data_IF_343218941775
#
_entry.id   IF_343218941775
#
_cell.length_a   1.000
_cell.length_b   1.000
_cell.length_c   1.000
_cell.angle_alpha   90.00
_cell.angle_beta   90.00
_cell.angle_gamma   90.00
#
_symmetry.space_group_name_H-M   'P 1'
#
loop_
_entity.id
_entity.type
_entity.pdbx_description
1 polymer ?
#
# COMPACT_ATOMS: atom_id res chain seq x y z
N UNK A 1 -18.52 -2.71 -6.45
CA UNK A 1 -18.87 -2.93 -5.33
C UNK A 1 -18.07 -4.28 -4.63
N UNK A 2 -17.54 -5.02 -6.02
CA UNK A 2 -16.94 -6.00 -5.34
C UNK A 2 -15.69 -6.43 -5.02
N UNK A 3 -14.66 -4.99 -5.53
CA UNK A 3 -13.48 -4.58 -5.72
C UNK A 3 -13.54 -4.46 -4.09
N UNK A 4 -14.22 -3.17 -2.80
CA UNK A 4 -14.24 -3.09 -1.99
C UNK A 4 -14.78 -4.03 -0.74
N UNK A 5 -15.05 -4.95 -1.08
CA UNK A 5 -15.24 -6.10 -0.71
C UNK A 5 -14.11 -7.24 -0.70
N UNK A 6 -13.40 -7.06 -1.64
CA UNK A 6 -11.83 -8.02 -1.68
C UNK A 6 -11.13 -6.90 -0.64
N UNK A 7 -11.17 -5.65 -1.03
CA UNK A 7 -10.12 -4.57 -0.10
C UNK A 7 -10.07 -5.17 1.39
N UNK A 8 -11.98 -5.07 1.72
CA UNK A 8 -11.96 -5.45 3.29
C UNK A 8 -11.21 -6.51 4.06
N UNK A 9 -11.21 -8.01 3.00
CA UNK A 9 -10.78 -9.28 3.21
C UNK A 9 -9.24 -8.93 3.16
N UNK A 10 -8.68 -8.33 1.95
CA UNK A 10 -7.22 -8.14 2.22
C UNK A 10 -6.99 -7.30 3.57
N UNK A 11 -7.69 -6.38 3.97
CA UNK A 11 -6.95 -5.72 5.17
C UNK A 11 -7.61 -6.78 6.32
N UNK A 12 -8.97 -7.65 6.10
CA UNK A 12 -9.23 -8.19 7.38
C UNK A 12 -8.17 -9.41 7.58
N UNK A 13 -7.72 -10.18 6.62
CA UNK A 13 -6.71 -10.89 6.59
C UNK A 13 -4.75 -10.54 7.21
N UNK A 14 -4.51 -9.60 6.66
CA UNK A 14 -3.48 -8.53 7.76
C UNK A 14 -3.75 -8.38 8.84
N UNK A 15 -4.92 -7.98 8.96
CA UNK A 15 -5.49 -7.73 10.86
C UNK A 15 -5.65 -8.84 12.06
N UNK A 16 -5.87 -10.18 11.31
CA UNK A 16 -6.16 -10.82 11.88
C UNK A 16 -4.67 -11.80 11.94
N UNK A 17 -4.12 -11.80 10.77
CA UNK A 17 -2.43 -12.11 10.98
C UNK A 17 -1.26 -11.64 11.42
N UNK A 18 -1.58 -10.55 12.09
CA UNK A 18 -1.25 -9.40 13.16
C UNK A 18 -1.35 -10.10 14.44
N UNK A 19 -2.90 -9.81 14.72
CA UNK A 19 -3.07 -10.59 16.31
C UNK A 19 -2.85 -12.43 15.91
N UNK A 20 -2.68 -12.49 14.80
CA UNK A 20 -1.91 -14.16 15.06
C UNK A 20 -0.31 -13.91 15.65
N UNK A 21 0.23 -13.41 15.07
CA UNK A 21 1.63 -12.82 15.54
C UNK A 21 1.83 -12.17 16.86
N UNK A 22 1.10 -11.55 17.60
CA UNK A 22 0.63 -10.91 18.79
C UNK A 22 0.60 -12.43 19.84
N UNK A 23 -0.41 -13.04 19.49
CA UNK A 23 -0.85 -14.11 20.18
C UNK A 23 0.29 -14.94 20.18
N UNK A 24 1.10 -15.35 19.26
CA UNK A 24 2.16 -16.44 19.22
C UNK A 24 3.28 -15.60 20.05
N UNK A 25 3.53 -14.46 20.33
CA UNK A 25 4.65 -13.66 21.23
C UNK A 25 3.94 -13.97 22.73
N UNK A 26 2.99 -13.99 23.05
CA UNK A 26 2.48 -13.49 24.22
C UNK A 26 2.09 -15.14 24.89
N UNK A 27 1.90 -16.05 23.85
CA UNK A 27 2.24 -17.62 24.61
C UNK A 27 3.25 -18.16 24.64
N UNK A 28 4.22 -17.53 23.93
CA UNK A 28 5.95 -18.37 24.46
C UNK A 28 6.50 -17.73 25.18
N UNK A 29 6.21 -16.34 26.14
CA UNK A 29 6.28 -15.39 26.62
C UNK A 29 6.28 -15.78 27.93
N UNK A 30 4.70 -16.23 28.10
CA UNK A 30 3.93 -16.40 29.27
C UNK A 30 4.10 -18.13 29.82
N UNK A 31 4.13 -18.60 28.53
CA UNK A 31 4.49 -20.15 28.79
C UNK A 31 5.42 -20.62 29.49
N UNK A 32 6.30 -20.20 28.86
CA UNK A 32 7.99 -19.92 29.10
C UNK A 32 8.60 -19.29 30.66
N UNK A 33 7.61 -18.33 31.14
CA UNK A 33 7.58 -17.57 32.41
C UNK A 33 7.22 -18.91 33.35
N UNK A 34 5.66 -19.10 32.59
CA UNK A 34 4.98 -20.00 33.78
C UNK A 34 6.09 -21.33 34.26
N UNK A 35 6.29 -21.84 33.03
CA UNK A 35 7.30 -23.54 32.59
C UNK A 35 8.80 -23.53 33.58
N UNK A 36 9.39 -21.84 33.78
CA UNK A 36 10.22 -21.25 34.30
C UNK A 36 9.84 -21.41 36.07
N UNK A 37 9.18 -20.68 36.23
CA UNK A 37 8.59 -20.56 38.19
C UNK A 37 8.06 -22.02 38.20
N UNK A 38 7.49 -22.71 37.48
CA UNK A 38 6.97 -23.73 37.80
C UNK A 38 8.28 -25.19 38.14
N UNK A 39 9.26 -24.93 36.96
CA UNK A 39 10.76 -25.37 36.82
C UNK A 39 11.08 -25.29 38.16
N UNK A 40 11.69 -23.97 38.76
CA UNK A 40 12.78 -23.64 39.76
C UNK A 40 12.07 -23.91 41.52
N UNK A 41 10.81 -24.15 41.09
CA UNK A 41 9.57 -24.49 42.91
C UNK A 41 10.00 -25.91 42.76
N UNK A 42 9.74 -26.85 41.90
CA UNK A 42 10.09 -28.32 41.66
C UNK A 42 11.66 -28.64 41.73
N UNK A 43 12.34 -27.53 41.44
CA UNK A 43 13.76 -27.87 41.51
C UNK A 43 14.39 -27.55 43.13
N UNK A 44 14.06 -26.22 43.78
CA UNK A 44 13.91 -26.16 45.02
C UNK A 44 13.44 -27.16 45.73
N UNK A 45 12.31 -27.25 45.93
CA UNK A 45 11.41 -28.64 46.89
C UNK A 45 12.11 -29.71 46.66
N UNK A 46 12.25 -30.19 45.41
CA UNK A 46 13.32 -31.34 45.59
C UNK A 46 14.80 -31.44 46.53
N UNK A 47 15.55 -30.38 45.99
CA UNK A 47 16.83 -29.78 46.99
C UNK A 47 16.41 -29.77 48.25
N UNK A 48 15.35 -29.74 48.62
CA UNK A 48 15.59 -29.37 49.87
C UNK A 48 14.98 -30.84 50.87
N UNK A 49 14.64 -31.36 50.04
CA UNK A 49 14.09 -33.13 50.51
C UNK A 49 15.26 -34.16 49.97
N UNK A 50 16.56 -33.62 49.35
CA UNK A 50 17.80 -34.39 48.93
C UNK A 50 17.94 -35.41 48.36
N UNK A 51 16.58 -34.99 47.34
CA UNK A 51 16.23 -35.82 46.36
C UNK A 51 17.27 -36.02 44.71
N UNK A 52 17.90 -35.72 44.62
CA UNK A 52 18.61 -36.14 42.98
C UNK A 52 18.12 -36.27 41.57
N UNK A 53 16.93 -37.80 41.88
CA UNK A 53 16.51 -38.00 40.69
C UNK A 53 15.01 -37.05 40.47
N UNK A 54 14.42 -36.26 41.36
CA UNK A 54 13.60 -35.14 41.68
C UNK A 54 14.33 -33.82 40.67
N UNK A 55 15.28 -33.87 41.08
CA UNK A 55 16.41 -32.43 40.38
C UNK A 55 16.59 -33.00 39.10
N UNK A 56 16.89 -33.82 37.89
CA UNK A 56 17.42 -34.03 37.04
C UNK A 56 16.07 -34.15 36.39
N UNK A 57 14.89 -35.08 37.16
CA UNK A 57 13.28 -34.78 36.17
C UNK A 57 12.87 -33.51 36.06
N UNK A 58 12.86 -32.62 37.35
CA UNK A 58 12.56 -31.13 36.97
C UNK A 58 13.11 -29.96 35.83
N UNK A 59 14.72 -30.83 35.51
CA UNK A 59 15.22 -30.01 34.59
C UNK A 59 15.07 -30.78 33.01
N UNK A 60 14.79 -31.92 33.10
CA UNK A 60 13.79 -32.46 31.63
C UNK A 60 12.62 -32.23 31.71
N UNK A 61 11.75 -31.88 32.63
CA UNK A 61 10.45 -31.47 32.97
C UNK A 61 10.40 -29.67 32.35
N UNK A 62 11.01 -29.49 32.77
CA UNK A 62 11.52 -27.78 32.40
C UNK A 62 12.06 -27.55 30.31
N UNK A 63 12.98 -28.20 30.30
CA UNK A 63 13.40 -28.27 29.40
C UNK A 63 12.11 -28.85 28.23
N UNK A 64 11.55 -29.92 28.33
CA UNK A 64 10.87 -30.34 27.17
C UNK A 64 9.52 -29.51 27.49
N UNK A 65 9.12 -28.87 28.59
CA UNK A 65 8.32 -27.62 28.70
C UNK A 65 8.10 -26.46 27.83
N UNK A 66 9.45 -26.09 27.97
CA UNK A 66 9.62 -24.84 27.23
C UNK A 66 10.18 -25.04 25.70
N UNK A 67 10.23 -26.48 25.15
CA UNK A 67 10.25 -27.04 23.50
C UNK A 67 8.41 -26.99 23.17
N UNK A 68 7.43 -27.75 24.13
CA UNK A 68 6.13 -27.75 23.70
C UNK A 68 5.50 -25.94 23.57
N UNK A 69 6.01 -25.35 24.44
CA UNK A 69 5.84 -23.86 24.32
C UNK A 69 6.02 -23.10 23.17
N UNK A 70 7.27 -23.37 22.83
CA UNK A 70 7.77 -22.62 21.84
C UNK A 70 7.15 -23.00 20.67
N UNK A 71 6.83 -24.44 20.50
CA UNK A 71 6.47 -24.94 19.07
C UNK A 71 4.91 -24.93 18.97
N UNK A 72 3.90 -25.06 20.15
CA UNK A 72 2.97 -24.41 19.82
C UNK A 72 3.05 -22.65 19.42
N UNK A 73 3.77 -21.94 19.84
CA UNK A 73 4.11 -20.02 19.42
C UNK A 73 4.24 -20.26 17.95
N UNK A 74 5.48 -21.48 17.70
CA UNK A 74 6.01 -21.64 16.68
C UNK A 74 4.53 -21.51 14.95
N UNK A 75 3.56 -22.81 15.71
CA UNK A 75 2.56 -23.02 14.89
C UNK A 75 1.85 -21.76 14.77
N UNK A 76 1.11 -20.87 15.96
CA UNK A 76 0.26 -20.00 15.85
C UNK A 76 1.40 -18.72 15.03
N UNK A 77 2.70 -18.51 15.27
CA UNK A 77 3.02 -17.61 14.25
C UNK A 77 3.06 -17.59 12.75
N UNK A 78 3.56 -19.30 12.94
CA UNK A 78 3.25 -19.72 11.19
C UNK A 78 1.73 -19.57 10.51
N UNK A 79 1.21 -19.65 11.02
CA UNK A 79 -0.53 -19.43 10.47
C UNK A 79 -0.93 -18.22 10.92
N UNK A 80 -0.16 -16.86 11.28
CA UNK A 80 -0.06 -15.76 11.36
C UNK A 80 0.73 -15.55 10.07
N UNK A 81 1.81 -15.20 9.93
CA UNK A 81 2.97 -15.18 8.46
C UNK A 81 1.80 -15.74 7.86
N UNK A 82 1.10 -16.61 7.33
CA UNK A 82 0.36 -17.26 5.84
C UNK A 82 -0.52 -16.01 6.09
N UNK A 83 -1.52 -15.92 6.98
CA UNK A 83 -2.45 -14.63 6.87
C UNK A 83 -2.43 -13.61 6.38
N UNK A 84 -1.12 -13.05 6.72
CA UNK A 84 -0.04 -11.91 6.83
C UNK A 84 -0.51 -11.80 4.87
N UNK A 85 0.82 -12.96 4.42
CA UNK A 85 0.82 -13.48 2.84
C UNK A 85 -0.62 -13.16 2.11
N UNK A 86 -1.28 -13.75 2.47
CA UNK A 86 -2.73 -14.04 1.85
C UNK A 86 -3.19 -12.67 2.04
N UNK A 87 -3.14 -11.59 2.92
CA UNK A 87 -3.61 -10.57 2.84
C UNK A 87 -2.98 -9.12 1.94
N UNK A 88 -1.18 -9.18 1.87
CA UNK A 88 -0.83 -8.62 0.91
C UNK A 88 -1.09 -9.42 -0.36
N UNK A 89 -1.21 -9.81 -0.56
CA UNK A 89 -1.45 -11.04 -1.91
C UNK A 89 -2.43 -10.24 -2.64
N UNK A 90 -3.59 -10.28 -1.90
CA UNK A 90 -4.89 -9.89 -2.27
C UNK A 90 -4.67 -8.03 -2.41
N UNK A 91 -4.33 -7.60 -1.67
CA UNK A 91 -4.38 -6.36 -1.81
C UNK A 91 -2.91 -5.68 -3.13
N UNK A 92 -2.24 -6.68 -3.04
CA UNK A 92 -1.27 -6.41 -4.63
C UNK A 92 -2.18 -7.03 -5.69
N UNK A 93 -3.17 -8.05 -5.91
CA UNK A 93 -3.87 -7.80 -7.09
C UNK A 93 -4.80 -6.44 -7.49
N UNK A 94 -4.80 -5.94 -6.74
CA UNK A 94 -6.07 -4.98 -6.48
C UNK A 94 -5.12 -3.58 -6.72
N UNK A 95 -3.50 -3.79 -7.11
CA UNK A 95 -2.96 -3.01 -7.70
C UNK A 95 -2.63 -1.97 -6.30
N UNK A 96 -2.37 -2.58 -5.45
CA UNK A 96 -2.00 -1.60 -4.54
C UNK A 96 -0.20 -1.90 -4.04
N UNK A 97 0.46 -0.97 -4.23
CA UNK A 97 1.94 -1.13 -4.02
C UNK A 97 2.63 -1.95 -2.91
N UNK A 98 1.67 -3.13 -2.38
CA UNK A 98 2.16 -3.44 -0.67
C UNK A 98 3.46 -4.86 -1.18
N UNK A 99 3.33 -5.44 -2.48
CA UNK A 99 3.80 -6.38 -3.15
C UNK A 99 5.41 -7.09 -2.45
N UNK A 100 5.94 -5.96 -2.07
CA UNK A 100 7.08 -6.10 -1.24
C UNK A 100 6.79 -6.59 0.63
N UNK A 101 6.09 -6.64 1.14
CA UNK A 101 5.55 -7.48 2.31
C UNK A 101 4.85 -9.08 1.80
N UNK A 102 4.40 -9.14 0.61
CA UNK A 102 4.39 -10.48 0.24
C UNK A 102 5.79 -10.87 -0.33
N UNK A 103 6.71 -10.64 -0.78
CA UNK A 103 8.02 -11.10 -0.79
C UNK A 103 8.54 -10.90 0.50
N UNK A 104 8.44 -10.23 1.12
CA UNK A 104 9.06 -10.68 2.63
C UNK A 104 8.70 -11.57 3.56
N UNK A 105 7.52 -12.08 3.36
CA UNK A 105 6.09 -13.21 4.21
C UNK A 105 7.23 -14.56 3.24
N UNK A 106 7.63 -14.64 2.23
CA UNK A 106 7.73 -15.36 1.30
C UNK A 106 8.98 -15.79 2.07
N UNK A 107 9.80 -14.62 1.79
CA UNK A 107 11.68 -15.16 2.71
C UNK A 107 11.33 -15.72 3.70
N UNK A 108 10.65 -15.01 5.20
CA UNK A 108 10.71 -15.37 6.46
C UNK A 108 10.30 -16.79 6.41
N UNK A 109 9.36 -17.26 5.49
CA UNK A 109 8.73 -18.95 5.37
C UNK A 109 10.33 -19.89 5.03
N UNK A 110 11.00 -19.10 3.73
CA UNK A 110 11.75 -20.00 3.68
C UNK A 110 13.14 -19.47 4.78
N UNK A 111 13.07 -18.92 5.13
CA UNK A 111 14.06 -18.72 6.55
C UNK A 111 14.17 -19.55 7.27
N UNK A 112 12.68 -19.40 7.66
CA UNK A 112 12.37 -20.17 8.95
C UNK A 112 12.72 -21.92 8.38
N UNK A 113 12.45 -22.28 6.95
CA UNK A 113 12.31 -23.39 6.98
C UNK A 113 13.87 -24.28 6.95
N UNK A 114 15.12 -23.08 6.10
CA UNK A 114 16.16 -23.33 6.52
C UNK A 114 16.61 -23.35 7.64
N UNK A 115 16.26 -22.45 8.74
CA UNK A 115 17.02 -22.79 10.11
C UNK A 115 16.07 -24.23 10.83
N UNK A 116 14.75 -24.65 10.56
CA UNK A 116 14.96 -25.66 10.96
C UNK A 116 15.58 -27.21 10.32
N UNK A 117 15.93 -26.84 8.94
CA UNK A 117 16.83 -27.36 8.06
C UNK A 117 18.32 -27.82 9.49
N UNK A 118 18.94 -26.33 9.44
CA UNK A 118 19.90 -26.30 9.85
C UNK A 118 20.19 -26.83 11.37
N UNK A 119 19.40 -26.10 12.31
CA UNK A 119 19.10 -26.84 13.82
C UNK A 119 19.12 -28.73 13.47
N UNK A 120 18.17 -29.04 12.61
CA UNK A 120 18.51 -30.41 12.56
C UNK A 120 20.31 -31.02 12.03
N UNK A 121 20.61 -30.29 11.22
CA UNK A 121 22.13 -30.99 10.86
C UNK A 121 23.21 -30.28 11.85
N UNK A 122 22.94 -29.72 12.65
CA UNK A 122 23.55 -29.48 14.20
C UNK A 122 24.64 -30.56 14.18
N UNK A 123 23.66 -31.40 14.27
CA UNK A 123 24.46 -32.94 15.09
C UNK A 123 25.38 -33.40 14.15
N UNK A 124 25.76 -32.72 13.20
CA UNK A 124 26.82 -33.01 12.34
C UNK A 124 27.91 -31.65 12.21
N UNK A 125 28.06 -30.65 12.81
CA UNK A 125 28.46 -29.54 12.54
C UNK A 125 28.87 -28.55 11.40
N UNK A 126 28.39 -29.24 10.42
CA UNK A 126 27.70 -28.49 8.84
C UNK A 126 26.54 -27.83 9.08
N UNK A 127 25.83 -28.13 10.09
CA UNK A 127 24.19 -27.10 10.65
C UNK A 127 24.15 -25.64 10.82
N UNK A 128 25.62 -25.11 11.82
CA UNK A 128 25.59 -23.90 11.80
C UNK A 128 25.96 -23.36 10.60
N UNK A 129 26.68 -22.65 9.42
CA UNK A 129 26.42 -21.81 8.31
C UNK A 129 25.13 -22.11 8.34
N UNK A 130 24.21 -23.00 7.70
CA UNK A 130 22.92 -23.34 7.43
C UNK A 130 21.88 -22.45 8.02
N UNK A 131 22.19 -22.84 9.65
CA UNK A 131 21.43 -21.80 10.67
C UNK A 131 21.40 -20.50 10.16
N UNK A 132 22.75 -19.54 10.25
CA UNK A 132 23.20 -18.47 10.58
C UNK A 132 22.64 -18.08 8.99
N UNK A 133 23.01 -18.75 7.55
CA UNK A 133 22.13 -18.56 6.77
C UNK A 133 20.64 -17.97 6.70
N UNK A 134 20.15 -19.08 7.06
CA UNK A 134 18.25 -19.55 7.65
C UNK A 134 18.12 -17.96 8.39
N UNK A 135 18.62 -17.37 9.23
CA UNK A 135 18.78 -16.65 10.29
C UNK A 135 18.63 -15.12 9.03
N UNK A 136 19.68 -14.83 8.53
CA UNK A 136 19.63 -14.09 7.64
C UNK A 136 18.60 -13.61 6.61
N UNK A 137 18.60 -14.74 6.52
CA UNK A 137 17.27 -15.11 4.57
C UNK A 137 15.67 -14.45 5.69
N UNK A 138 15.76 -15.00 7.13
CA UNK A 138 14.50 -14.70 7.98
C UNK A 138 14.46 -13.08 8.20
N UNK A 139 15.84 -12.59 8.70
CA UNK A 139 15.71 -11.34 9.20
C UNK A 139 15.08 -10.44 8.04
N UNK A 140 15.98 -10.37 6.64
CA UNK A 140 15.48 -9.70 5.82
C UNK A 140 13.95 -9.99 5.57
N UNK A 141 13.50 -10.75 5.30
CA UNK A 141 12.08 -11.32 5.03
C UNK A 141 11.04 -10.50 6.27
N UNK A 142 11.81 -10.23 7.55
CA UNK A 142 11.08 -9.93 8.52
C UNK A 142 11.07 -7.91 8.51
N UNK A 143 11.98 -7.68 7.88
CA UNK A 143 12.13 -6.27 7.38
C UNK A 143 11.19 -5.75 6.58
N UNK A 144 11.39 -6.60 5.41
CA UNK A 144 10.55 -6.09 4.20
C UNK A 144 8.65 -6.61 4.56
N UNK A 145 8.56 -7.19 5.69
CA UNK A 145 7.15 -7.29 6.34
C UNK A 145 7.11 -6.10 7.15
N UNK A 146 7.71 -5.83 7.64
CA UNK A 146 7.38 -4.08 8.59
C UNK A 146 7.40 -3.19 6.74
N UNK A 147 8.18 -3.06 6.26
CA UNK A 147 7.77 -2.05 5.41
C UNK A 147 6.56 -2.18 4.22
N UNK A 148 6.10 -3.40 4.22
CA UNK A 148 4.86 -3.84 3.35
C UNK A 148 3.62 -3.08 4.72
N UNK A 149 3.94 -3.15 5.54
CA UNK A 149 3.04 -2.64 6.30
C UNK A 149 3.09 -1.00 6.49
N UNK A 150 4.43 -0.38 6.52
CA UNK A 150 5.01 1.35 6.59
C UNK A 150 3.55 1.11 5.25
N UNK A 151 3.91 0.53 3.65
CA UNK A 151 3.23 1.02 2.93
C UNK A 151 1.75 1.20 2.80
N UNK A 152 1.23 0.26 3.43
CA UNK A 152 -0.30 -0.40 3.87
C UNK A 152 -0.61 0.86 5.18
N UNK A 153 0.20 1.29 5.75
CA UNK A 153 -0.24 2.76 6.40
C UNK A 153 -0.13 4.09 5.74
N UNK A 154 0.32 3.87 4.62
CA UNK A 154 0.73 5.39 3.74
C UNK A 154 -0.33 5.27 2.86
N UNK A 155 -0.68 3.63 2.06
CA UNK A 155 -2.05 3.70 1.13
C UNK A 155 -2.74 4.69 2.26
N UNK A 156 -3.80 3.97 2.65
CA UNK A 156 -4.75 4.35 3.73
C UNK A 156 -4.46 5.32 4.81
N UNK A 157 -3.77 5.98 4.46
CA UNK A 157 -3.06 7.25 5.13
C UNK A 157 -3.87 6.92 7.29
N UNK A 158 -2.99 5.79 7.54
CA UNK A 158 -3.62 5.45 9.08
C UNK A 158 -1.86 5.44 9.56
N UNK A 159 -1.84 6.36 10.84
CA UNK A 159 -0.56 6.38 11.16
C UNK A 159 -0.12 5.60 12.26
N UNK A 160 -1.14 5.03 12.64
CA UNK A 160 -0.65 3.73 13.65
C UNK A 160 -0.15 2.41 12.35
N UNK A 161 -0.97 2.21 11.79
CA UNK A 161 0.06 0.97 10.47
C UNK A 161 1.33 1.41 10.30
N UNK A 162 1.35 2.84 10.27
CA UNK A 162 2.76 3.41 9.72
C UNK A 162 3.81 2.88 10.47
N UNK A 163 3.32 4.06 11.48
CA UNK A 163 4.41 3.20 13.03
C UNK A 163 4.81 2.41 12.94
N UNK A 164 3.65 1.42 13.56
CA UNK A 164 3.76 0.00 13.45
C UNK A 164 4.74 -0.88 12.51
N UNK A 165 4.66 -0.60 10.87
CA UNK A 165 5.39 -1.28 10.35
C UNK A 165 6.85 -1.07 10.58
N UNK A 166 7.17 0.41 11.00
CA UNK A 166 8.13 0.85 11.39
C UNK A 166 9.42 0.14 11.93
N UNK A 167 8.30 -0.03 13.54
CA UNK A 167 8.82 -0.92 14.17
C UNK A 167 8.90 -1.89 14.34
N UNK A 168 8.20 -3.22 13.71
CA UNK A 168 8.16 -4.49 13.11
C UNK A 168 9.60 -4.65 11.97
N UNK A 169 9.54 -3.66 11.06
CA UNK A 169 11.30 -3.14 10.56
C UNK A 169 12.52 -3.90 11.12
N UNK A 170 12.42 -2.78 12.50
CA UNK A 170 13.55 -3.10 13.81
C UNK A 170 13.76 -4.49 14.20
N UNK A 171 14.51 -5.14 14.00
CA UNK A 171 14.94 -6.55 14.51
C UNK A 171 15.36 -6.65 15.75
N UNK A 172 14.44 -6.07 16.69
CA UNK A 172 14.03 -6.68 18.39
C UNK A 172 12.61 -6.58 18.71
N UNK A 173 12.93 -7.66 19.47
CA UNK A 173 11.96 -8.59 19.38
C UNK A 173 10.69 -7.75 20.42
N UNK A 174 10.81 -6.65 21.26
CA UNK A 174 9.85 -5.96 21.88
C UNK A 174 9.19 -4.63 21.14
N UNK A 175 10.35 -4.58 19.77
CA UNK A 175 9.62 -3.46 19.30
C UNK A 175 8.72 -3.91 18.30
N UNK A 176 9.13 -5.06 17.24
CA UNK A 176 8.67 -6.02 16.78
C UNK A 176 7.22 -6.41 17.37
N UNK A 177 6.94 -6.80 18.65
CA UNK A 177 5.81 -7.06 19.52
C UNK A 177 4.99 -5.88 19.64
N UNK A 178 5.38 -4.92 19.79
CA UNK A 178 4.69 -3.23 19.76
C UNK A 178 4.14 -3.03 18.60
N UNK A 179 4.94 -3.07 17.72
CA UNK A 179 4.84 -2.89 15.94
C UNK A 179 3.60 -3.40 15.62
N UNK A 180 3.37 -5.05 15.60
CA UNK A 180 2.08 -5.42 15.72
C UNK A 180 0.86 -5.18 15.95
N UNK A 181 0.77 -4.52 17.38
CA UNK A 181 -0.14 -4.17 18.23
C UNK A 181 -0.83 -2.80 17.82
N UNK A 182 0.07 -1.70 17.21
CA UNK A 182 -0.22 -0.58 16.52
C UNK A 182 -0.35 -0.93 15.16
N UNK A 183 -0.18 -2.04 14.10
CA UNK A 183 -0.21 -2.41 12.90
C UNK A 183 -2.17 -3.07 13.43
N UNK A 184 -2.86 -4.04 14.50
CA UNK A 184 -3.93 -4.66 14.49
C UNK A 184 -4.52 -3.22 14.79
N UNK A 185 -4.65 -2.75 16.02
CA UNK A 185 -5.16 -1.67 15.98
C UNK A 185 -5.54 -0.61 14.97
N UNK A 186 -4.33 -0.40 14.28
CA UNK A 186 -4.58 0.41 13.11
C UNK A 186 -5.29 -0.11 12.25
N UNK A 187 -5.12 -1.05 11.58
CA UNK A 187 -6.05 -1.87 10.69
C UNK A 187 -7.35 -2.22 11.25
N UNK A 188 -7.69 -2.20 12.32
CA UNK A 188 -8.93 -1.68 12.26
C UNK A 188 -9.72 -0.60 12.35
N UNK A 189 -9.11 0.27 12.35
CA UNK A 189 -9.36 1.88 11.44
C UNK A 189 -9.55 2.06 10.54
N UNK A 190 -8.53 1.24 9.54
CA UNK A 190 -8.64 1.48 8.47
C UNK A 190 -9.93 1.20 7.47
N UNK A 191 -10.46 2.43 7.32
CA UNK A 191 -11.81 2.34 5.78
C UNK A 191 -10.91 2.22 4.52
N UNK A 192 -11.90 1.35 3.71
CA UNK A 192 -11.39 1.00 2.17
C UNK A 192 -11.54 2.55 2.04
N UNK A 193 -10.28 3.08 0.78
CA UNK A 193 -10.47 4.27 0.60
C UNK A 193 -11.71 4.38 -0.71
N UNK A 194 -12.68 5.12 -0.34
CA UNK A 194 -13.61 5.48 -1.17
C UNK A 194 -13.02 5.66 -2.45
N UNK A 195 -13.46 4.39 -3.46
CA UNK A 195 -12.80 4.16 -4.79
C UNK A 195 -12.56 5.32 -4.75
N UNK A 196 -11.16 5.79 -5.51
CA UNK A 196 -11.16 6.60 -6.90
C UNK A 196 -11.96 6.50 -7.83
N UNK A 197 -13.30 6.27 -8.25
CA UNK A 197 -13.44 6.61 -9.24
C UNK A 197 -13.02 8.46 -9.42
N UNK A 198 -11.90 8.25 -10.29
CA UNK A 198 -11.45 9.10 -10.84
C UNK A 198 -12.97 10.04 -11.13
N UNK A 199 -12.59 11.24 -10.00
CA UNK A 199 -13.19 12.67 -10.20
C UNK A 199 -13.21 12.83 -11.39
N UNK A 200 -14.26 12.79 -11.66
CA UNK A 200 -14.32 13.81 -13.34
C UNK A 200 -13.90 15.16 -12.40
N UNK A 201 -12.02 15.37 -13.06
CA UNK A 201 -11.46 16.91 -12.74
C UNK A 201 -12.84 17.74 -12.93
N UNK A 202 -13.13 18.19 -12.33
CA UNK A 202 -13.98 19.42 -12.04
C UNK A 202 -13.24 20.45 -13.05
N UNK A 203 -13.84 20.63 -14.06
CA UNK A 203 -12.58 21.42 -15.70
C UNK A 203 -12.54 22.64 -14.79
N UNK A 204 -10.92 22.61 -14.67
CA UNK A 204 -10.69 23.90 -14.36
C UNK A 204 -10.60 25.10 -15.42
N UNK A 205 -10.46 24.82 -16.80
CA UNK A 205 -10.98 25.68 -17.61
C UNK A 205 -11.98 24.89 -18.60
N UNK A 206 -13.64 25.84 -18.60
CA UNK A 206 -14.12 25.13 -19.25
C UNK A 206 -15.34 26.73 -19.79
N UNK A 207 -16.06 26.56 -21.01
CA UNK A 207 -16.72 27.56 -21.68
C UNK A 207 -17.96 27.97 -20.86
N UNK A 208 -17.88 29.44 -21.33
CA UNK A 208 -18.59 29.99 -20.87
C UNK A 208 -19.42 30.96 -22.19
N UNK A 209 -20.74 30.46 -22.57
CA UNK A 209 -21.77 30.27 -23.44
C UNK A 209 -21.25 29.58 -24.95
N UNK A 210 -21.58 30.31 -26.05
CA UNK A 210 -21.61 29.74 -27.64
C UNK A 210 -20.10 30.51 -28.03
N UNK A 211 -19.80 29.86 -28.45
CA UNK A 211 -18.31 30.53 -29.63
C UNK A 211 -19.12 30.87 -30.65
N UNK A 212 -18.22 31.75 -31.48
CA UNK A 212 -19.00 31.86 -33.10
C UNK A 212 -17.04 31.76 -33.64
N UNK A 213 -17.45 31.43 -34.89
CA UNK A 213 -15.86 31.35 -35.76
C UNK A 213 -16.30 31.77 -37.23
N UNK A 214 -16.04 32.82 -37.49
CA UNK A 214 -16.14 33.62 -38.54
C UNK A 214 -15.39 33.60 -40.06
N UNK A 215 -15.91 33.88 -41.30
CA UNK A 215 -15.37 33.65 -42.51
C UNK A 215 -14.34 34.24 -42.79
N UNK A 216 -13.35 35.05 -41.81
CA UNK A 216 -12.19 35.41 -41.86
C UNK A 216 -11.07 34.68 -40.60
N UNK A 217 -11.58 33.55 -40.66
CA UNK A 217 -10.77 32.00 -39.99
C UNK A 217 -10.65 32.59 -38.53
N UNK A 218 -11.08 33.46 -38.22
CA UNK A 218 -11.16 33.67 -36.69
C UNK A 218 -12.45 33.21 -35.80
N UNK A 219 -12.12 32.76 -34.40
CA UNK A 219 -12.89 32.09 -33.85
C UNK A 219 -12.88 32.48 -32.42
N UNK A 220 -14.10 33.08 -31.68
CA UNK A 220 -14.16 33.86 -30.59
C UNK A 220 -15.16 33.15 -29.57
N UNK A 221 -14.10 32.46 -28.31
CA UNK A 221 -14.66 31.87 -27.40
C UNK A 221 -14.63 32.54 -26.11
N UNK A 222 -15.26 32.27 -25.17
CA UNK A 222 -15.28 32.69 -23.41
C UNK A 222 -14.84 31.37 -22.98
N UNK A 223 -13.42 31.46 -22.41
CA UNK A 223 -13.35 30.24 -21.22
C UNK A 223 -13.17 30.93 -19.73
N UNK A 224 -14.14 30.36 -18.57
CA UNK A 224 -13.45 30.73 -17.33
C UNK A 224 -12.80 29.76 -17.15
N UNK A 225 -11.51 30.53 -16.12
CA UNK A 225 -10.65 29.62 -15.35
C UNK A 225 -10.63 29.37 -13.95
N UNK A 226 -10.38 28.46 -13.28
CA UNK A 226 -10.22 28.55 -11.69
C UNK A 226 -9.18 28.40 -11.34
N UNK A 227 -7.66 28.60 -12.20
CA UNK A 227 -6.54 28.75 -11.94
C UNK A 227 -5.53 29.35 -13.09
N UNK A 228 -4.34 30.08 -13.21
CA UNK A 228 -3.97 30.57 -14.48
C UNK A 228 -3.56 29.19 -15.08
N UNK A 229 -3.79 29.27 -16.62
CA UNK A 229 -3.63 27.89 -17.67
C UNK A 229 -2.91 28.61 -18.40
N UNK A 230 -2.32 28.01 -19.75
CA UNK A 230 -1.76 28.48 -20.97
C UNK A 230 -2.33 27.13 -21.64
N UNK A 231 -3.15 27.98 -22.96
CA UNK A 231 -3.27 27.43 -23.70
C UNK A 231 -2.13 27.29 -25.16
N UNK A 232 -1.89 26.11 -25.35
CA UNK A 232 -0.79 25.27 -26.35
C UNK A 232 -1.58 25.30 -27.70
N UNK A 233 -2.54 24.58 -27.50
CA UNK A 233 -2.86 24.38 -29.48
C UNK A 233 -4.56 24.76 -29.32
N UNK A 234 -4.91 24.73 -30.38
CA UNK A 234 -6.53 24.32 -30.36
C UNK A 234 -6.73 24.25 -31.83
N UNK A 235 -8.12 23.04 -32.22
CA UNK A 235 -8.19 22.03 -33.53
C UNK A 235 -9.90 21.70 -33.49
N UNK A 236 -10.41 22.47 -34.58
CA UNK A 236 -11.52 22.09 -35.16
C UNK A 236 -11.91 20.43 -35.27
N UNK A 237 -12.74 20.14 -34.41
CA UNK A 237 -12.50 17.96 -34.55
C UNK A 237 -13.65 18.04 -36.16
N UNK A 238 -13.39 16.91 -36.50
CA UNK A 238 -14.16 17.11 -37.84
C UNK A 238 -13.20 17.51 -39.37
N UNK A 239 -12.96 18.63 -38.61
CA UNK A 239 -11.96 19.57 -40.20
C UNK A 239 -10.94 19.57 -40.04
N UNK A 240 -10.44 18.54 -39.15
CA UNK A 240 -8.65 18.96 -38.88
C UNK A 240 -8.01 19.74 -39.26
N UNK A 241 -8.49 21.31 -38.76
CA UNK A 241 -8.30 22.92 -39.09
C UNK A 241 -7.35 22.95 -37.75
N UNK A 242 -5.79 22.82 -37.56
CA UNK A 242 -5.11 23.44 -36.35
C UNK A 242 -5.37 24.75 -36.38
N UNK A 243 -5.07 25.36 -35.16
CA UNK A 243 -4.70 27.37 -34.95
C UNK A 243 -3.61 27.18 -35.44
N UNK A 244 -3.22 28.36 -35.96
CA UNK A 244 -2.08 29.17 -35.92
C UNK A 244 -1.50 30.13 -35.45
N UNK A 245 -2.68 30.60 -34.66
CA UNK A 245 -2.29 32.10 -33.75
C UNK A 245 -3.08 31.84 -32.53
N UNK A 246 -3.35 32.08 -31.63
CA UNK A 246 -3.97 32.40 -29.78
C UNK A 246 -3.65 32.99 -29.30
N UNK A 247 -4.83 34.48 -28.82
CA UNK A 247 -4.79 35.10 -27.74
C UNK A 247 -5.54 35.33 -27.03
N UNK A 248 -5.49 35.51 -25.99
CA UNK A 248 -4.59 35.02 -25.05
C UNK A 248 -3.87 33.60 -25.23
N UNK A 249 -2.28 33.50 -25.00
CA UNK A 249 -1.78 32.13 -24.60
C UNK A 249 -2.00 31.81 -23.27
N UNK A 250 -1.86 32.49 -22.40
CA UNK A 250 -1.74 32.51 -20.82
C UNK A 250 -3.62 32.78 -20.72
N UNK A 251 -4.68 32.21 -19.66
CA UNK A 251 -6.05 32.38 -19.46
C UNK A 251 -5.10 33.09 -17.75
N UNK A 252 -5.70 34.34 -17.54
CA UNK A 252 -6.17 34.93 -15.49
C UNK A 252 -6.93 33.72 -15.11
N UNK A 253 -7.15 33.86 -13.87
CA UNK A 253 -8.35 32.93 -13.24
C UNK A 253 -9.92 34.69 -13.27
N UNK A 254 -10.82 33.65 -13.91
CA UNK A 254 -12.21 33.98 -13.96
C UNK A 254 -12.45 34.11 -15.65
N UNK A 255 -13.17 34.64 -16.37
CA UNK A 255 -13.65 34.62 -17.41
C UNK A 255 -12.30 35.28 -18.49
N UNK A 256 -11.96 34.50 -19.36
CA UNK A 256 -10.98 34.92 -20.55
C UNK A 256 -11.79 34.91 -22.12
N UNK A 257 -11.39 36.42 -22.52
CA UNK A 257 -11.77 35.95 -24.02
C UNK A 257 -10.52 35.44 -24.74
N UNK A 258 -11.37 34.49 -25.47
CA UNK A 258 -9.69 33.95 -26.32
C UNK A 258 -10.69 34.05 -27.61
N UNK A 259 -9.20 34.85 -28.47
CA UNK A 259 -9.53 34.54 -29.99
C UNK A 259 -8.41 33.39 -30.70
N UNK A 260 -8.94 33.03 -31.43
CA UNK A 260 -8.06 31.65 -32.25
C UNK A 260 -8.16 31.82 -33.68
N UNK A 261 -6.58 31.51 -34.22
CA UNK A 261 -6.95 31.92 -35.26
C UNK A 261 -6.94 30.07 -36.48
N UNK A 262 -7.85 29.90 -37.36
CA UNK A 262 -7.60 28.65 -37.63
C UNK A 262 -7.30 28.75 -39.44
N UNK A 263 -7.41 29.94 -39.88
CA UNK A 263 -6.50 30.25 -41.31
C UNK A 263 -7.95 29.71 -42.29
N UNK A 264 -7.67 29.16 -42.90
CA UNK A 264 -8.99 29.14 -43.81
C UNK A 264 -9.98 28.25 -43.83
N UNK A 265 -10.96 28.75 -43.13
CA UNK A 265 -12.75 27.74 -42.73
C UNK A 265 -13.42 27.94 -43.57
N UNK A 266 -13.35 28.00 -45.61
CA UNK A 266 -14.35 27.61 -46.44
C UNK A 266 -15.28 26.00 -46.27
N UNK A 267 -14.36 24.85 -45.61
CA UNK A 267 -14.94 23.72 -46.02
C UNK A 267 -15.86 23.86 -45.00
N UNK A 268 -15.87 24.73 -43.96
CA UNK A 268 -17.21 24.83 -42.59
C UNK A 268 -18.83 24.58 -43.75
N UNK A 269 -19.64 24.34 -42.98
CA UNK A 269 -21.26 24.26 -43.41
C UNK A 269 -21.83 25.44 -42.39
N UNK A 270 -22.14 26.45 -43.01
CA UNK A 270 -22.71 28.12 -42.66
C UNK A 270 -23.91 27.30 -41.49
N UNK A 271 -24.03 27.76 -40.16
CA UNK A 271 -24.72 27.81 -39.25
C UNK A 271 -24.33 27.04 -38.59
N UNK A 272 -23.50 26.07 -38.57
CA UNK A 272 -23.13 24.30 -37.87
C UNK A 272 -22.16 25.03 -36.70
N UNK A 273 -22.88 24.16 -35.59
CA UNK A 273 -21.96 23.91 -34.10
C UNK A 273 -20.62 22.99 -34.69
N UNK A 274 -19.96 23.57 -34.41
CA UNK A 274 -18.32 22.64 -34.50
C UNK A 274 -17.72 22.52 -32.90
N UNK A 275 -17.21 21.78 -32.72
CA UNK A 275 -16.42 21.26 -31.57
C UNK A 275 -15.05 21.96 -31.85
N UNK A 276 -14.46 22.66 -31.14
CA UNK A 276 -12.91 23.25 -30.96
C UNK A 276 -12.47 22.32 -29.93
N UNK A 277 -11.41 21.48 -30.10
CA UNK A 277 -10.61 21.12 -29.16
C UNK A 277 -9.39 21.44 -28.68
N UNK A 278 -9.26 22.37 -27.40
CA UNK A 278 -7.89 22.77 -26.82
C UNK A 278 -7.03 22.23 -26.11
N UNK A 279 -5.49 22.15 -26.05
CA UNK A 279 -4.67 21.68 -25.41
C UNK A 279 -4.31 22.77 -24.73
N UNK A 280 -4.43 22.46 -22.94
CA UNK A 280 -3.83 23.12 -22.24
C UNK A 280 -2.75 23.02 -21.20
N UNK A 281 -2.09 23.55 -20.34
CA UNK A 281 -1.14 23.56 -19.84
C UNK A 281 -1.68 23.75 -18.32
N UNK A 282 -2.14 23.22 -17.26
CA UNK A 282 -2.14 23.78 -16.31
C UNK A 282 -1.26 23.43 -14.72
N UNK A 283 -0.42 23.94 -14.62
CA UNK A 283 0.43 23.45 -13.48
C UNK A 283 1.58 22.66 -13.61
N UNK A 284 1.52 22.51 -15.05
CA UNK A 284 2.68 21.69 -15.24
C UNK A 284 1.77 20.15 -16.27
N UNK A 285 0.64 19.95 -15.78
CA UNK A 285 -0.15 19.13 -16.29
C UNK A 285 -0.94 19.47 -17.71
N UNK A 286 -0.66 18.30 -18.87
CA UNK A 286 -1.47 18.73 -19.72
C UNK A 286 -2.83 18.41 -19.93
N UNK A 287 -3.48 19.06 -19.94
CA UNK A 287 -5.16 18.32 -20.76
C UNK A 287 -5.79 19.05 -21.71
N UNK A 288 -6.86 17.95 -22.24
CA UNK A 288 -7.78 18.93 -23.24
C UNK A 288 -9.32 18.99 -22.92
N UNK A 289 -9.27 20.21 -23.63
CA UNK A 289 -11.07 20.49 -23.51
C UNK A 289 -11.84 20.91 -24.49
N UNK A 290 -12.90 20.37 -24.74
CA UNK A 290 -13.87 20.80 -25.49
C UNK A 290 -14.67 22.20 -25.70
N UNK A 291 -14.90 22.64 -26.53
CA UNK A 291 -15.44 24.07 -26.59
C UNK A 291 -16.79 23.79 -28.06
N UNK A 292 -17.89 24.57 -28.13
CA UNK A 292 -18.63 24.45 -29.13
C UNK A 292 -18.44 26.25 -29.91
N UNK A 293 -18.42 26.26 -30.95
CA UNK A 293 -18.60 27.17 -31.57
C UNK A 293 -19.66 27.34 -32.88
N UNK A 294 -20.02 28.21 -33.40
CA UNK A 294 -21.09 28.03 -34.42
C UNK A 294 -20.15 28.56 -35.94
N UNK A 295 -20.32 28.84 -36.88
CA UNK A 295 -19.91 28.90 -37.97
C UNK A 295 -20.67 29.97 -38.66
N UNK A 296 -20.34 31.46 -38.65
CA UNK A 296 -21.03 32.33 -38.70
C UNK A 296 -20.47 33.13 -40.13
N UNK A 297 -20.56 32.49 -41.18
CA UNK A 297 -20.01 33.33 -42.42
C UNK A 297 -20.26 34.79 -42.71
#
# INVERSE_FOLDING_TARGET
MAQQNTELEGIGKLRSGSLFMILAVLLAAIGTLVIISAGIASSMFSAATGNAAGIIASGIGLLAGIAIVILIGAIVGLLGVLRVRSGFSILKSLGKDVGIGETGTTLYLVGLIIVIIGALLTIVIVGLPILVLGEIIALIGGILIGIGFYRVGEIYNEGLVKIGGILIAIPIDLLNFIGFILVYVGLGRVRPSPMVTQQPLVPQVYQVGQGIIRNNGYAYITLYSSSPASVISAKIEGANIMSSAINPTVLQIGNNEVTIFFGNVQSLAPNTTYIITLTLNIGGNIINISTAAVYQP
#
